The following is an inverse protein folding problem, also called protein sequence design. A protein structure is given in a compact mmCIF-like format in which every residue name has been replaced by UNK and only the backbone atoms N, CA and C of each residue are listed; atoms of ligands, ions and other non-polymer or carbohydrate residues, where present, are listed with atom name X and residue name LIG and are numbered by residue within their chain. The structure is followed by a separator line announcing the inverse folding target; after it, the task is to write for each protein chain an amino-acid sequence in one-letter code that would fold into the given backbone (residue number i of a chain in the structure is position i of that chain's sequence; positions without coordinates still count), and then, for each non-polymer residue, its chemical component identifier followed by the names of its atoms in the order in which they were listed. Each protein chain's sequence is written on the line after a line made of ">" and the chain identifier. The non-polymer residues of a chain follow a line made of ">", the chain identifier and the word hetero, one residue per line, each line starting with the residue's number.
data_IF_772579346643
#
_entry.id   IF_772579346643
#
_cell.length_a   1.000
_cell.length_b   1.000
_cell.length_c   1.000
_cell.angle_alpha   90.00
_cell.angle_beta   90.00
_cell.angle_gamma   90.00
#
_symmetry.space_group_name_H-M   'P 1'
#
loop_
_entity.id
_entity.type
_entity.pdbx_description
1 polymer ?
#
# COMPACT_ATOMS: atom_id res chain seq x y z
N UNK A 1 -3.14 -3.18 -7.60
CA UNK A 1 -3.78 -1.92 -8.45
C UNK A 1 -4.48 -2.40 -9.07
N UNK A 2 -5.77 -1.80 -9.26
CA UNK A 2 -6.69 -2.24 -10.26
C UNK A 2 -6.95 -1.19 -11.49
N UNK A 3 -6.92 -1.63 -13.04
CA UNK A 3 -6.75 -0.42 -14.12
C UNK A 3 -7.99 -0.30 -14.42
N UNK A 4 -8.62 -1.34 -14.60
CA UNK A 4 -9.90 -1.93 -15.54
C UNK A 4 -10.24 -3.13 -14.65
N UNK A 5 -12.06 -2.99 -14.18
CA UNK A 5 -12.69 -4.49 -13.72
C UNK A 5 -13.98 -4.09 -14.34
N UNK A 6 -14.70 -4.90 -13.99
CA UNK A 6 -16.01 -5.07 -14.33
C UNK A 6 -17.27 -6.04 -13.05
N UNK A 7 -17.78 -5.16 -13.00
CA UNK A 7 -18.82 -5.37 -11.51
C UNK A 7 -20.71 -4.99 -12.13
N UNK A 8 -21.32 -6.56 -11.57
CA UNK A 8 -22.31 -5.84 -11.78
C UNK A 8 -23.00 -5.16 -10.92
N UNK A 9 -24.22 -4.37 -11.52
CA UNK A 9 -24.95 -2.98 -10.50
C UNK A 9 -25.41 -3.30 -9.20
N UNK A 10 -26.29 -4.41 -9.03
CA UNK A 10 -27.06 -5.28 -7.80
C UNK A 10 -25.91 -5.70 -7.00
N UNK A 11 -24.41 -5.78 -7.56
CA UNK A 11 -23.72 -6.11 -6.16
C UNK A 11 -22.92 -5.05 -5.89
N UNK A 12 -22.63 -4.44 -6.93
CA UNK A 12 -21.93 -2.67 -6.51
C UNK A 12 -23.01 -1.77 -5.94
N UNK A 13 -24.10 -2.02 -5.94
CA UNK A 13 -25.08 -1.52 -4.79
C UNK A 13 -24.85 -1.89 -3.31
N UNK A 14 -24.89 -3.16 -3.35
CA UNK A 14 -24.09 -3.61 -1.88
C UNK A 14 -23.41 -3.18 -1.33
N UNK A 15 -22.13 -3.38 -2.07
CA UNK A 15 -20.80 -2.94 -1.76
C UNK A 15 -20.23 -1.93 -2.69
N UNK A 16 -19.92 -0.60 -2.03
CA UNK A 16 -19.14 -0.03 -2.48
C UNK A 16 -17.45 0.56 -2.26
N UNK A 17 -16.59 1.64 -2.80
CA UNK A 17 -16.33 2.47 -2.39
C UNK A 17 -16.15 2.70 -1.33
N UNK A 18 -15.17 2.81 -0.15
CA UNK A 18 -15.03 3.87 1.14
C UNK A 18 -15.14 4.96 0.76
N UNK A 19 -15.89 5.80 0.67
CA UNK A 19 -15.88 7.02 0.00
C UNK A 19 -14.93 8.22 1.28
N UNK A 20 -14.75 7.71 2.47
CA UNK A 20 -14.38 8.24 3.84
C UNK A 20 -12.61 8.02 3.34
N UNK A 21 -12.27 7.34 2.34
CA UNK A 21 -10.79 7.15 2.22
C UNK A 21 -10.22 8.18 1.23
N UNK A 22 -9.53 8.94 2.05
CA UNK A 22 -8.91 10.40 1.48
C UNK A 22 -7.91 10.19 0.92
N UNK A 23 -7.19 10.78 -0.29
CA UNK A 23 -5.67 10.52 -0.76
C UNK A 23 -5.82 9.52 -1.86
N UNK A 24 -4.25 8.99 -2.35
CA UNK A 24 -4.28 8.04 -2.97
C UNK A 24 -4.11 6.53 -2.19
N UNK A 25 -4.80 5.47 -3.17
CA UNK A 25 -4.18 3.98 -3.00
C UNK A 25 -4.85 3.65 -2.32
N UNK A 26 -4.65 1.98 -1.91
CA UNK A 26 -5.56 1.04 -1.63
C UNK A 26 -6.57 0.77 -1.26
N UNK A 27 -7.56 1.74 -1.72
CA UNK A 27 -9.15 2.11 -1.85
C UNK A 27 -9.45 0.68 -2.66
N UNK A 28 -9.05 0.26 -3.97
CA UNK A 28 -8.76 -0.86 -4.34
C UNK A 28 -8.91 -2.35 -3.95
N UNK A 29 -7.45 -1.98 -2.83
CA UNK A 29 -7.46 -3.24 -2.60
C UNK A 29 -8.35 -3.51 -1.12
N UNK A 30 -9.07 -2.67 -0.12
CA UNK A 30 -9.99 -2.67 0.69
C UNK A 30 -11.49 -2.93 -0.23
N UNK A 31 -11.44 -2.36 -1.06
CA UNK A 31 -12.56 -3.26 -2.06
C UNK A 31 -12.61 -4.32 -2.27
N UNK A 32 -11.43 -4.92 -2.89
CA UNK A 32 -11.52 -6.18 -2.94
C UNK A 32 -11.38 -7.46 -1.73
N UNK A 33 -10.63 -7.09 -1.02
CA UNK A 33 -10.98 -7.24 0.89
C UNK A 33 -12.40 -7.92 1.41
N UNK A 34 -12.80 -6.35 1.07
CA UNK A 34 -14.62 -6.65 1.28
C UNK A 34 -15.21 -7.77 0.61
N UNK A 35 -15.44 -7.61 -0.88
CA UNK A 35 -15.62 -8.64 -2.02
C UNK A 35 -15.50 -10.62 -1.55
N UNK A 36 -14.28 -10.00 -0.92
CA UNK A 36 -13.43 -11.35 -0.78
C UNK A 36 -13.97 -11.77 1.08
N UNK A 37 -14.28 -10.85 2.05
CA UNK A 37 -15.48 -11.53 3.57
C UNK A 37 -16.32 -11.53 3.04
N UNK A 38 -17.38 -11.24 1.78
CA UNK A 38 -18.77 -11.47 1.45
C UNK A 38 -18.51 -13.16 0.56
N UNK A 39 -17.34 -14.18 0.55
CA UNK A 39 -17.00 -14.77 -0.63
C UNK A 39 -17.62 -14.78 -2.02
N UNK A 40 -17.53 -13.51 -2.43
CA UNK A 40 -17.73 -13.29 -3.77
C UNK A 40 -16.14 -13.73 -4.09
N UNK A 41 -16.41 -14.62 -5.83
CA UNK A 41 -15.38 -14.59 -6.27
C UNK A 41 -14.95 -13.49 -7.42
N UNK A 42 -13.71 -13.29 -7.48
CA UNK A 42 -13.20 -12.30 -8.23
C UNK A 42 -12.96 -13.69 -9.50
N UNK A 43 -13.13 -13.26 -10.52
CA UNK A 43 -12.81 -13.88 -11.91
C UNK A 43 -11.50 -12.62 -12.48
N UNK A 44 -10.20 -13.31 -12.14
CA UNK A 44 -9.02 -12.44 -12.82
C UNK A 44 -8.96 -12.99 -14.43
N UNK A 45 -8.90 -11.20 -14.98
CA UNK A 45 -8.71 -11.54 -16.43
C UNK A 45 -7.57 -11.39 -17.40
N UNK A 46 -6.74 -11.85 -17.77
CA UNK A 46 -5.38 -11.50 -18.03
C UNK A 46 -5.56 -10.13 -19.18
N UNK A 47 -5.54 -8.86 -18.73
CA UNK A 47 -5.63 -8.01 -19.65
C UNK A 47 -4.57 -7.31 -19.28
N UNK A 48 -3.09 -7.36 -19.90
CA UNK A 48 -1.51 -6.90 -19.56
C UNK A 48 -1.88 -5.34 -20.61
N UNK A 49 -1.25 -4.46 -19.42
CA UNK A 49 -1.50 -3.02 -20.24
C UNK A 49 0.29 -2.93 -20.12
N UNK A 50 0.81 -2.11 -20.75
CA UNK A 50 2.15 -0.93 -21.35
C UNK A 50 2.01 0.44 -20.05
N UNK A 51 3.23 0.34 -19.51
CA UNK A 51 3.97 1.66 -18.59
C UNK A 51 4.50 2.32 -19.92
N UNK A 52 3.92 3.23 -20.34
CA UNK A 52 4.92 4.21 -21.07
C UNK A 52 6.26 5.22 -20.38
N UNK A 53 6.49 5.18 -18.79
CA UNK A 53 7.00 5.95 -17.97
C UNK A 53 6.63 7.13 -18.59
N UNK A 54 5.23 7.45 -18.43
CA UNK A 54 5.00 8.65 -18.19
C UNK A 54 5.17 9.73 -16.59
N UNK A 55 5.46 8.74 -15.65
CA UNK A 55 5.58 9.12 -14.03
C UNK A 55 7.37 8.89 -13.31
N UNK A 56 7.16 10.39 -13.44
CA UNK A 56 8.83 10.69 -12.97
C UNK A 56 9.03 10.19 -11.60
N UNK A 57 10.15 9.41 -10.99
CA UNK A 57 10.52 8.73 -9.83
C UNK A 57 10.30 9.59 -8.45
N UNK A 58 10.21 11.21 -8.56
CA UNK A 58 9.49 12.08 -7.35
C UNK A 58 8.07 11.61 -7.08
N UNK A 59 7.66 11.80 -8.15
CA UNK A 59 6.01 12.12 -7.59
C UNK A 59 5.47 10.41 -7.70
N UNK A 60 6.14 9.58 -8.47
CA UNK A 60 5.95 8.12 -7.75
C UNK A 60 5.93 7.78 -5.94
N UNK A 61 7.23 8.48 -5.67
CA UNK A 61 7.47 8.40 -4.35
C UNK A 61 6.61 9.28 -3.48
N UNK A 62 6.17 10.72 -3.61
CA UNK A 62 5.01 11.39 -3.16
C UNK A 62 3.61 9.98 -3.26
N UNK A 63 3.55 9.58 -4.26
CA UNK A 63 2.25 8.86 -4.14
C UNK A 63 2.80 7.27 -3.66
N UNK A 64 3.49 6.55 -3.59
CA UNK A 64 4.04 5.86 -2.49
C UNK A 64 3.74 6.08 -1.18
N UNK A 65 4.24 7.60 -0.44
CA UNK A 65 4.03 8.29 0.99
C UNK A 65 2.71 8.32 1.34
N UNK A 66 1.83 8.78 -0.05
CA UNK A 66 0.25 9.05 0.44
C UNK A 66 -0.41 7.62 0.59
N UNK A 67 -0.24 6.26 -0.23
CA UNK A 67 -0.39 5.06 -0.30
C UNK A 67 -0.29 4.52 0.79
N UNK A 68 0.91 4.46 1.43
CA UNK A 68 1.51 4.18 2.97
C UNK A 68 0.74 5.13 4.16
N UNK A 69 0.64 6.42 3.79
CA UNK A 69 -0.26 7.08 5.06
C UNK A 69 -1.49 6.28 4.73
N UNK A 70 -2.11 6.34 3.52
CA UNK A 70 -3.44 5.46 3.95
C UNK A 70 -3.85 3.79 4.24
N UNK A 71 -2.66 3.15 3.27
CA UNK A 71 -2.69 2.17 4.40
C UNK A 71 -2.65 1.69 5.72
N UNK A 72 -2.13 2.56 6.70
CA UNK A 72 -2.05 2.66 7.54
C UNK A 72 -3.56 2.99 8.44
N UNK A 73 -4.42 4.43 8.19
CA UNK A 73 -5.08 4.74 7.98
C UNK A 73 -6.41 3.21 8.04
N UNK A 74 -6.43 2.74 6.51
CA UNK A 74 -7.28 1.47 7.01
C UNK A 74 -7.31 0.33 7.79
N UNK A 75 -6.22 0.31 7.93
CA UNK A 75 -5.49 -0.77 9.14
C UNK A 75 -5.69 -0.56 10.25
N UNK A 76 -5.80 0.98 10.64
CA UNK A 76 -6.54 1.31 12.10
C UNK A 76 -7.85 1.39 12.20
N UNK A 77 -8.87 1.63 10.81
CA UNK A 77 -10.08 1.81 11.54
C UNK A 77 -11.00 1.77 11.61
N UNK A 78 -10.92 -0.60 11.75
CA UNK A 78 -12.25 -0.98 12.24
C UNK A 78 -11.86 -2.32 12.51
N UNK A 79 -10.42 -2.77 13.34
CA UNK A 79 -9.74 -3.32 13.85
C UNK A 79 -9.99 -4.96 12.90
N UNK A 80 -9.27 -4.20 11.60
CA UNK A 80 -9.32 -5.55 10.66
C UNK A 80 -7.90 -6.33 11.40
N UNK A 81 -8.29 -7.28 11.84
CA UNK A 81 -7.65 -7.34 13.31
C UNK A 81 -6.61 -8.12 12.35
N UNK A 82 -6.42 -9.46 11.77
CA UNK A 82 -5.17 -10.59 11.13
C UNK A 82 -5.38 -10.67 9.89
N UNK A 83 -6.69 -10.82 8.85
CA UNK A 83 -6.71 -11.55 7.62
C UNK A 83 -6.06 -9.58 6.80
N UNK A 84 -6.74 -8.97 6.74
CA UNK A 84 -6.16 -7.62 6.06
C UNK A 84 -4.74 -7.95 6.27
N UNK A 85 -4.50 -7.75 7.06
CA UNK A 85 -2.57 -7.36 7.39
C UNK A 85 -1.75 -8.49 7.05
N UNK A 86 -1.78 -10.08 7.01
CA UNK A 86 -1.56 -10.55 6.52
C UNK A 86 -1.30 -11.02 5.25
N UNK A 87 -2.50 -10.18 4.70
CA UNK A 87 -2.61 -10.44 3.12
C UNK A 87 -1.28 -9.27 2.25
N UNK A 88 -1.10 -8.26 2.69
CA UNK A 88 -0.39 -7.19 2.85
C UNK A 88 0.94 -7.51 3.36
N UNK A 89 1.98 -7.84 2.66
CA UNK A 89 3.30 -8.03 3.40
C UNK A 89 3.72 -6.62 3.83
N UNK A 90 3.72 -5.14 3.97
CA UNK A 90 4.42 -4.33 4.66
C UNK A 90 3.43 -3.77 6.05
N UNK A 91 2.40 -4.19 5.93
CA UNK A 91 1.44 -4.10 7.22
C UNK A 91 2.07 -5.49 8.05
N UNK A 92 2.28 -6.42 7.31
CA UNK A 92 3.00 -7.62 8.03
C UNK A 92 4.04 -7.49 9.03
N UNK A 93 5.16 -6.91 8.21
CA UNK A 93 6.50 -6.40 8.62
C UNK A 93 6.50 -5.42 9.89
N UNK A 94 5.91 -4.23 8.70
CA UNK A 94 5.28 -3.17 10.39
C UNK A 94 4.42 -3.75 11.70
N UNK A 95 3.42 -4.51 11.57
CA UNK A 95 3.66 -5.46 12.83
C UNK A 95 4.52 -6.06 13.66
N UNK A 96 5.31 -6.77 12.88
CA UNK A 96 5.72 -7.91 13.58
C UNK A 96 7.09 -6.86 14.13
N UNK A 97 7.27 -5.38 13.36
CA UNK A 97 8.52 -4.69 14.43
C UNK A 97 7.63 -3.88 15.08
N UNK A 98 6.76 -3.55 15.18
CA UNK A 98 5.57 -3.12 16.55
C UNK A 98 6.16 -4.39 17.36
N UNK A 99 5.65 -5.54 17.42
CA UNK A 99 5.54 -6.46 18.07
C UNK A 99 7.00 -6.67 19.03
N UNK A 100 8.10 -6.89 17.89
CA UNK A 100 9.32 -6.19 18.71
C UNK A 100 10.05 -5.57 19.20
N UNK A 101 9.26 -4.43 19.36
CA UNK A 101 9.80 -3.18 19.94
C UNK A 101 10.69 -2.50 18.82
N UNK A 102 11.07 -3.22 17.49
CA UNK A 102 11.83 -2.42 16.67
C UNK A 102 11.88 -1.26 15.98
N UNK A 103 10.42 -1.05 16.04
CA UNK A 103 9.15 0.72 15.11
C UNK A 103 10.59 1.16 15.56
N UNK A 104 10.65 1.69 17.09
CA UNK A 104 11.60 2.92 17.53
C UNK A 104 13.03 2.76 16.29
N UNK A 105 13.96 2.00 16.51
CA UNK A 105 15.01 1.91 15.57
C UNK A 105 15.11 1.92 14.53
N UNK A 106 14.00 0.96 14.02
CA UNK A 106 13.63 1.64 12.61
C UNK A 106 13.51 2.65 12.11
N UNK A 107 13.03 3.60 12.85
CA UNK A 107 12.38 5.39 12.60
C UNK A 107 13.37 5.71 12.92
N UNK A 108 14.61 5.82 13.69
CA UNK A 108 15.77 6.86 14.10
C UNK A 108 16.33 6.11 12.79
N UNK A 109 16.82 5.11 12.44
CA UNK A 109 17.59 4.55 11.66
C UNK A 109 16.59 5.61 9.71
N UNK A 110 15.93 5.10 9.43
CA UNK A 110 14.80 5.93 8.66
C UNK A 110 15.03 7.61 8.42
N UNK A 111 15.03 8.29 9.54
CA UNK A 111 15.14 9.33 9.70
C UNK A 111 16.45 9.97 9.35
N UNK A 112 17.42 9.42 9.67
CA UNK A 112 18.86 9.61 9.68
C UNK A 112 19.34 9.14 7.69
N UNK A 113 19.19 7.98 7.73
CA UNK A 113 19.51 7.78 6.20
C UNK A 113 17.96 7.84 4.76
N UNK A 114 16.86 8.51 5.45
CA UNK A 114 15.85 8.88 4.30
C UNK A 114 16.40 9.97 2.92
N UNK A 115 17.25 10.91 2.83
CA UNK A 115 17.74 11.42 1.93
C UNK A 115 18.62 10.18 1.31
N UNK A 116 19.68 9.58 1.58
CA UNK A 116 21.05 8.79 1.01
C UNK A 116 19.69 7.62 0.00
N UNK A 117 18.56 7.15 0.82
CA UNK A 117 17.64 6.15 0.10
C UNK A 117 16.56 6.69 -0.70
N UNK A 118 16.12 8.34 -0.89
CA UNK A 118 15.90 8.87 -1.78
C UNK A 118 16.50 9.01 -2.74
N UNK A 119 18.19 9.13 -2.52
CA UNK A 119 18.82 9.73 -3.69
C UNK A 119 18.91 8.46 -4.39
N UNK A 120 18.87 7.33 -3.88
CA UNK A 120 19.13 5.73 -5.28
C UNK A 120 18.08 5.46 -5.56
N UNK A 121 16.61 6.06 -5.15
CA UNK A 121 15.25 5.76 -5.80
C UNK A 121 15.27 6.98 -6.82
N UNK A 122 15.81 8.17 -7.07
CA UNK A 122 15.94 9.01 -7.84
C UNK A 122 16.80 8.80 -9.27
N UNK A 123 18.11 7.61 -8.59
CA UNK A 123 18.85 7.46 -9.68
C UNK A 123 18.47 7.02 -10.65
N UNK A 124 19.44 6.77 -11.81
CA UNK A 124 19.50 5.51 -12.76
C UNK A 124 19.39 4.58 -12.61
N UNK A 125 19.37 4.20 -11.45
CA UNK A 125 19.37 2.45 -10.87
C UNK A 125 18.98 2.25 -9.41
N UNK A 126 17.64 2.61 -9.63
CA UNK A 126 17.26 2.51 -8.52
C UNK A 126 16.83 0.87 -8.38
N UNK A 127 17.14 0.58 -6.75
CA UNK A 127 17.41 -1.34 -6.22
C UNK A 127 15.55 -0.98 -5.54
N UNK A 128 14.99 -2.12 -6.19
CA UNK A 128 13.94 -2.39 -5.33
C UNK A 128 14.04 -2.84 -3.72
N UNK A 129 14.89 -3.28 -3.19
CA UNK A 129 15.13 -3.78 -2.33
C UNK A 129 15.50 -2.21 -1.26
N UNK A 130 16.17 -0.83 -1.46
CA UNK A 130 15.78 -0.36 -1.24
C UNK A 130 14.60 0.95 -0.82
N UNK A 131 13.98 0.47 -1.86
CA UNK A 131 12.44 0.58 -1.99
C UNK A 131 11.66 -0.34 -0.96
N UNK A 132 11.85 -1.56 -0.87
CA UNK A 132 11.11 -1.99 0.12
C UNK A 132 11.47 -1.88 1.57
N UNK A 133 12.88 -1.28 1.88
CA UNK A 133 13.51 -0.44 3.02
C UNK A 133 12.86 0.66 3.18
N UNK A 134 12.65 1.27 2.05
CA UNK A 134 12.11 2.92 2.38
C UNK A 134 10.63 3.10 2.54
N UNK A 135 9.44 1.89 1.96
CA UNK A 135 8.22 1.90 2.32
C UNK A 135 8.18 1.34 3.79
N UNK A 136 8.70 0.82 4.28
CA UNK A 136 8.57 0.62 5.96
C UNK A 136 9.04 1.23 7.03
N UNK A 137 10.50 1.67 6.56
CA UNK A 137 10.80 3.13 7.50
C UNK A 137 10.34 4.09 7.42
N UNK A 138 9.32 4.41 6.59
CA UNK A 138 8.68 5.32 6.13
C UNK A 138 7.19 5.23 6.95
N UNK A 139 6.75 3.63 6.98
CA UNK A 139 6.14 3.83 7.80
C UNK A 139 6.04 3.36 9.02
N UNK A 140 7.53 3.41 9.48
CA UNK A 140 7.48 2.97 10.72
C UNK A 140 7.64 4.53 11.78
N UNK A 141 8.04 5.69 10.61
CA UNK A 141 8.27 7.22 11.00
C UNK A 141 6.99 8.12 11.38
N UNK A 142 6.17 7.83 10.32
CA UNK A 142 4.76 8.24 10.57
C UNK A 142 3.59 7.77 11.99
#
# INVERSE_FOLDING_TARGET
>A
MTNNFLISKGLFDKIRFHEGIMGYGHEDTLFGYDLKKMNIQILHIDNPLIHIGLEQNGFFLEKTRESIKNLKYIAGINNHEKVFVKDIKLLYYYKLSERSGMKKIIRLFFNSWVHKLEQNLMSEKPSLFVFDLYKLGYMCSI
#
